data_IF_024409231661
#
_entry.id   IF_024409231661
#
_cell.length_a   1.000
_cell.length_b   1.000
_cell.length_c   1.000
_cell.angle_alpha   90.00
_cell.angle_beta   90.00
_cell.angle_gamma   90.00
#
_symmetry.space_group_name_H-M   'P 1'
#
loop_
_entity.id
_entity.type
_entity.pdbx_description
1 polymer ?
#
# COMPACT_ATOMS: atom_id res chain seq x y z
N UNK A 1 9.38 3.98 -5.35
CA UNK A 1 8.82 2.87 -5.11
C UNK A 1 9.02 2.49 -3.66
N UNK A 2 9.92 2.82 -3.00
CA UNK A 2 10.13 2.52 -1.87
C UNK A 2 9.22 3.31 -0.14
N UNK A 3 9.01 4.87 -1.02
CA UNK A 3 8.15 5.32 -0.67
C UNK A 3 6.54 5.16 -0.67
N UNK A 4 6.24 4.41 -1.75
CA UNK A 4 5.06 3.39 -1.88
C UNK A 4 4.45 2.52 -0.91
N UNK A 5 5.44 1.73 -0.23
CA UNK A 5 6.04 0.93 0.11
C UNK A 5 5.09 0.80 1.52
N UNK A 6 5.33 2.04 2.01
CA UNK A 6 5.13 2.58 3.42
C UNK A 6 3.58 2.94 3.70
N UNK A 7 3.06 2.84 2.59
CA UNK A 7 1.65 3.71 2.65
C UNK A 7 0.64 2.59 2.22
N UNK A 8 1.37 1.16 2.17
CA UNK A 8 0.79 -0.10 2.03
C UNK A 8 0.32 -0.74 3.64
N UNK A 9 1.23 0.01 4.40
CA UNK A 9 1.02 -0.33 5.97
C UNK A 9 -0.49 0.88 6.51
N UNK A 10 -0.62 2.39 6.07
CA UNK A 10 -1.58 2.67 6.17
C UNK A 10 -3.10 1.89 5.68
N UNK A 11 -3.06 1.53 4.46
CA UNK A 11 -4.15 1.11 4.06
C UNK A 11 -4.88 -0.25 4.84
N UNK A 12 -4.77 -0.55 6.02
CA UNK A 12 -5.20 -1.73 6.53
C UNK A 12 -5.84 -1.13 8.11
N UNK A 13 -5.27 0.45 8.58
CA UNK A 13 -5.87 1.43 9.57
C UNK A 13 -6.73 2.42 8.62
N UNK A 14 -6.39 2.79 7.09
CA UNK A 14 -7.33 3.26 6.88
C UNK A 14 -8.87 2.42 6.48
N UNK A 15 -8.53 1.50 5.74
CA UNK A 15 -9.70 0.25 5.56
C UNK A 15 -10.70 0.74 6.75
N UNK A 16 -10.14 0.30 7.91
CA UNK A 16 -10.82 0.13 9.62
C UNK A 16 -11.33 0.96 9.72
N UNK A 17 -10.66 2.17 9.81
CA UNK A 17 -11.36 3.55 9.89
C UNK A 17 -12.69 4.23 9.16
N UNK A 18 -12.02 3.69 7.53
CA UNK A 18 -13.16 4.46 6.68
C UNK A 18 -14.30 3.21 6.36
N UNK A 19 -14.44 1.89 7.36
CA UNK A 19 -15.50 1.21 6.64
C UNK A 19 -16.92 1.47 7.37
N UNK A 20 -17.91 1.32 7.26
CA UNK A 20 -19.69 0.99 7.27
C UNK A 20 -19.19 -0.14 8.18
N UNK A 21 -20.04 -0.10 9.30
CA UNK A 21 -20.23 -1.34 10.30
C UNK A 21 -21.13 -2.51 9.40
N UNK A 22 -21.79 -2.56 8.73
CA UNK A 22 -22.29 -3.76 8.19
C UNK A 22 -21.44 -3.95 7.25
N UNK A 23 -20.32 -3.28 6.17
CA UNK A 23 -19.95 -3.84 5.43
C UNK A 23 -18.46 -4.33 6.39
N UNK A 24 -17.75 -3.89 7.35
CA UNK A 24 -17.25 -4.32 8.11
C UNK A 24 -17.23 -5.39 9.02
N UNK A 25 -18.79 -6.17 9.28
CA UNK A 25 -18.93 -6.88 9.45
C UNK A 25 -19.18 -8.49 8.43
N UNK A 26 -19.45 -8.02 7.58
CA UNK A 26 -19.58 -9.18 6.36
C UNK A 26 -18.13 -9.16 5.73
N UNK A 27 -16.89 -8.02 5.52
CA UNK A 27 -15.90 -8.72 4.64
C UNK A 27 -14.54 -8.26 5.91
N UNK A 28 -14.83 -7.93 6.70
CA UNK A 28 -13.41 -7.33 7.78
C UNK A 28 -12.32 -8.44 8.28
N UNK A 29 -13.16 -9.69 8.31
CA UNK A 29 -12.32 -10.79 8.05
C UNK A 29 -11.21 -11.42 7.12
N UNK A 30 -11.73 -10.91 5.81
CA UNK A 30 -10.33 -10.85 4.77
C UNK A 30 -9.45 -9.59 4.45
N UNK A 31 -9.84 -8.93 5.48
CA UNK A 31 -8.84 -7.31 5.34
C UNK A 31 -7.05 -7.71 5.66
N UNK A 32 -6.78 -8.30 6.61
CA UNK A 32 -5.64 -9.18 6.79
C UNK A 32 -5.16 -10.62 5.71
N UNK A 33 -6.25 -10.87 5.67
CA UNK A 33 -6.21 -11.86 4.56
C UNK A 33 -5.36 -11.11 3.62
N UNK A 34 -6.13 -10.24 2.74
CA UNK A 34 -5.93 -9.58 1.88
C UNK A 34 -4.56 -8.45 1.67
N UNK A 35 -4.11 -8.01 2.67
CA UNK A 35 -2.60 -7.66 3.53
C UNK A 35 -2.03 -8.54 3.25
N UNK A 36 -2.32 -9.51 3.29
CA UNK A 36 -0.97 -10.85 3.90
C UNK A 36 -0.30 -11.11 2.46
N UNK A 37 -1.56 -11.08 1.56
CA UNK A 37 -1.13 -11.75 -0.11
C UNK A 37 -0.69 -10.36 -0.87
N UNK A 38 -1.01 -9.07 -0.35
CA UNK A 38 -0.55 -8.11 -1.16
C UNK A 38 0.85 -7.79 -1.13
N UNK A 39 1.48 -7.82 0.83
CA UNK A 39 2.95 -7.62 1.13
C UNK A 39 3.87 -9.15 0.43
N UNK A 40 3.08 -10.26 0.41
CA UNK A 40 3.84 -10.95 0.28
C UNK A 40 4.00 -11.44 -1.61
N UNK A 41 3.10 -10.64 -2.29
CA UNK A 41 3.61 -10.52 -3.75
C UNK A 41 3.92 -9.30 -4.11
N UNK A 42 4.31 -8.34 -3.64
CA UNK A 42 5.21 -6.79 -3.61
C UNK A 42 6.00 -7.07 -3.23
N UNK A 43 6.56 -8.12 -1.83
CA UNK A 43 8.00 -9.09 -1.54
C UNK A 43 8.50 -9.81 -2.54
N UNK A 44 8.15 -10.54 -3.21
CA UNK A 44 8.80 -11.61 -3.84
C UNK A 44 8.32 -10.87 -5.71
N UNK A 45 7.72 -10.01 -5.90
CA UNK A 45 8.47 -9.34 -7.16
C UNK A 45 9.70 -8.58 -7.18
N UNK A 46 9.54 -7.71 -5.78
CA UNK A 46 10.77 -6.93 -5.83
C UNK A 46 12.23 -8.07 -5.37
N UNK A 47 11.91 -8.96 -4.95
CA UNK A 47 13.16 -10.02 -4.91
C UNK A 47 13.88 -10.25 -6.08
N UNK A 48 12.93 -10.70 -6.64
CA UNK A 48 12.88 -11.45 -8.19
C UNK A 48 13.88 -10.58 -9.51
N UNK A 49 13.34 -9.10 -8.97
CA UNK A 49 13.77 -8.12 -9.74
C UNK A 49 15.42 -8.05 -9.36
N UNK A 50 15.47 -8.29 -8.19
CA UNK A 50 16.87 -7.28 -7.66
C UNK A 50 18.23 -8.39 -8.37
N UNK A 51 17.78 -9.57 -8.05
CA UNK A 51 18.57 -11.18 -7.99
C UNK A 51 18.81 -11.46 -9.38
N UNK A 52 17.91 -10.35 -10.57
CA UNK A 52 18.18 -10.95 -12.11
C UNK A 52 18.88 -9.53 -13.00
N UNK A 53 19.82 -9.09 -12.19
CA UNK A 53 20.34 -7.23 -12.99
C UNK A 53 21.82 -7.84 -13.81
N UNK A 54 21.34 -8.26 -15.03
CA UNK A 54 21.82 -8.23 -16.26
C UNK A 54 21.19 -8.06 -17.38
N UNK A 55 20.44 -7.30 -17.94
CA UNK A 55 19.37 -7.03 -19.13
C UNK A 55 17.89 -7.44 -19.32
N UNK A 56 17.27 -8.25 -18.20
CA UNK A 56 15.70 -8.91 -18.52
C UNK A 56 14.83 -8.41 -17.38
N UNK A 57 14.62 -7.13 -16.83
CA UNK A 57 13.57 -6.88 -16.59
C UNK A 57 12.76 -6.84 -17.50
N UNK A 58 11.92 -7.96 -17.31
CA UNK A 58 10.65 -8.33 -18.37
C UNK A 58 9.40 -6.91 -17.75
N UNK A 59 8.71 -6.45 -19.09
CA UNK A 59 7.79 -5.66 -18.72
C UNK A 59 6.88 -6.16 -18.26
N UNK A 60 6.55 -7.79 -18.02
CA UNK A 60 5.82 -8.44 -17.12
C UNK A 60 6.43 -8.12 -15.79
N UNK A 61 7.99 -8.48 -15.22
CA UNK A 61 7.78 -7.84 -13.61
C UNK A 61 7.65 -6.86 -13.43
N UNK A 62 7.83 -5.56 -14.38
CA UNK A 62 7.32 -4.52 -14.37
C UNK A 62 5.63 -4.39 -14.01
N UNK A 63 4.76 -4.96 -14.46
CA UNK A 63 3.12 -4.81 -14.50
C UNK A 63 2.70 -5.83 -13.11
N UNK A 64 3.45 -6.76 -13.12
CA UNK A 64 3.45 -7.49 -12.20
C UNK A 64 3.03 -6.73 -10.64
N UNK A 65 4.34 -6.31 -10.12
CA UNK A 65 4.95 -4.91 -9.31
C UNK A 65 4.04 -4.19 -9.11
N UNK A 66 3.83 -3.34 -9.98
CA UNK A 66 3.01 -2.25 -10.08
C UNK A 66 1.38 -2.36 -9.87
N UNK A 67 0.67 -3.92 -10.29
CA UNK A 67 -0.24 -4.42 -10.06
C UNK A 67 -0.36 -4.66 -8.38
N UNK A 68 0.55 -5.41 -8.17
CA UNK A 68 0.13 -5.92 -6.66
C UNK A 68 0.39 -4.53 -5.58
N UNK A 69 1.24 -3.55 -5.72
CA UNK A 69 1.07 -2.37 -5.28
C UNK A 69 -0.52 -1.53 -5.61
N UNK A 70 -0.89 -1.14 -6.70
CA UNK A 70 -2.09 -0.85 -7.23
C UNK A 70 -3.03 -1.46 -6.49
N UNK A 71 -3.24 -2.84 -6.45
CA UNK A 71 -4.20 -3.70 -6.57
C UNK A 71 -4.59 -3.45 -4.45
N UNK A 72 -3.25 -3.71 -3.33
CA UNK A 72 -3.60 -3.23 -2.71
C UNK A 72 -4.22 -2.07 -2.04
N UNK A 73 -3.67 -0.76 -2.60
CA UNK A 73 -4.25 0.57 -3.19
C UNK A 73 -5.78 0.53 -2.99
N UNK A 74 -6.26 -0.31 -4.32
CA UNK A 74 -7.36 0.09 -4.42
C UNK A 74 -8.85 -0.75 -3.78
N UNK A 75 -7.93 -1.68 -2.91
CA UNK A 75 -8.74 -2.48 -1.84
C UNK A 75 -9.05 -1.69 -0.75
N UNK A 76 -8.00 -1.28 -0.10
CA UNK A 76 -8.02 0.02 0.75
C UNK A 76 -9.43 0.82 0.68
N UNK A 77 -9.37 1.36 -0.24
CA UNK A 77 -10.76 2.52 -0.90
C UNK A 77 -12.14 1.80 -1.14
N UNK A 78 -11.83 0.26 -1.27
CA UNK A 78 -13.50 -0.34 -1.44
C UNK A 78 -14.38 0.40 -0.57
N UNK A 79 -13.96 0.58 0.93
CA UNK A 79 -14.96 0.89 2.32
C UNK A 79 -15.37 1.95 1.95
N UNK A 80 -14.66 3.04 1.51
CA UNK A 80 -14.68 4.53 1.11
C UNK A 80 -15.69 4.41 0.29
N UNK A 81 -15.14 4.26 -0.70
CA UNK A 81 -16.48 3.79 -2.19
C UNK A 81 -17.46 3.35 -1.61
N UNK A 82 -18.01 2.40 -0.77
CA UNK A 82 -19.06 1.83 -0.41
C UNK A 82 -20.36 2.51 0.77
N UNK A 83 -19.27 3.33 1.71
CA UNK A 83 -19.58 4.29 2.36
C UNK A 83 -20.26 5.79 1.53
N UNK A 84 -19.27 5.98 0.86
CA UNK A 84 -20.08 7.25 0.18
C UNK A 84 -21.61 6.96 -0.71
N UNK A 85 -21.47 5.47 -1.55
CA UNK A 85 -22.51 5.38 -1.66
C UNK A 85 -24.07 4.78 -0.43
N UNK A 86 -23.66 4.91 0.66
CA UNK A 86 -24.63 3.98 1.55
C UNK A 86 -25.42 5.50 2.32
N UNK A 87 -23.72 6.02 2.80
CA UNK A 87 -24.04 7.11 4.02
C UNK A 87 -23.80 8.93 2.84
N UNK A 88 -23.29 8.89 1.85
CA UNK A 88 -23.46 10.50 0.98
C UNK A 88 -22.06 10.89 1.84
N UNK A 89 -21.74 12.27 1.50
CA UNK A 89 -20.67 12.91 2.29
C UNK A 89 -20.69 13.58 3.19
N UNK A 90 -20.55 12.68 4.38
CA UNK A 90 -20.52 13.80 5.61
C UNK A 90 -19.11 14.59 5.87
N UNK A 91 -18.89 15.12 7.11
CA UNK A 91 -17.00 15.89 7.35
C UNK A 91 -15.78 14.59 6.98
N UNK A 92 -16.20 13.52 8.02
CA UNK A 92 -15.12 12.96 7.98
C UNK A 92 -14.56 12.36 6.29
N UNK A 93 -15.66 11.62 5.44
CA UNK A 93 -15.73 11.46 4.20
C UNK A 93 -14.99 12.69 3.25
N UNK A 94 -15.66 13.95 3.89
CA UNK A 94 -15.13 15.00 2.86
C UNK A 94 -13.23 15.27 3.09
N UNK A 95 -12.65 14.85 4.16
CA UNK A 95 -11.81 14.65 4.43
C UNK A 95 -10.87 13.20 3.78
N UNK A 96 -11.54 12.14 4.33
CA UNK A 96 -10.89 11.42 2.85
C UNK A 96 -11.10 11.35 1.78
N UNK A 97 -12.04 12.14 1.47
CA UNK A 97 -11.75 11.98 -0.13
C UNK A 97 -10.39 13.11 -0.24
N UNK A 98 -10.10 13.91 0.25
CA UNK A 98 -9.37 14.72 0.22
C UNK A 98 -7.75 14.37 0.08
N UNK A 99 -7.50 13.23 1.08
CA UNK A 99 -6.63 12.63 1.43
C UNK A 99 -6.44 11.21 0.14
N UNK A 100 -7.38 11.13 -0.36
CA UNK A 100 -7.21 9.85 -1.19
C UNK A 100 -6.62 10.96 -2.71
N UNK A 101 -7.37 11.89 -2.51
CA UNK A 101 -6.93 12.57 -3.70
C UNK A 101 -5.69 13.33 -4.10
N UNK A 102 -5.08 13.76 -2.83
CA UNK A 102 -3.54 14.30 -2.57
C UNK A 102 -2.90 12.71 -2.98
N UNK A 103 -3.04 11.59 -2.13
CA UNK A 103 -2.22 10.50 -2.58
C UNK A 103 -2.03 10.22 -3.83
N UNK A 104 -3.47 9.62 -4.59
CA UNK A 104 -3.37 9.22 -5.94
C UNK A 104 -2.74 10.62 -6.89
N UNK A 105 -2.81 12.23 -6.20
CA UNK A 105 -2.14 13.21 -7.32
C UNK A 105 -0.80 12.34 -7.20
N UNK A 106 0.12 12.52 -6.14
CA UNK A 106 1.53 12.44 -5.46
C UNK A 106 1.76 10.85 -6.28
N UNK A 107 1.16 9.67 -6.86
CA UNK A 107 1.13 8.24 -7.24
C UNK A 107 1.84 9.08 -8.73
N UNK A 108 0.43 9.58 -9.32
CA UNK A 108 0.61 10.05 -10.50
C UNK A 108 1.33 10.81 -10.86
N UNK A 109 1.81 12.30 -10.19
CA UNK A 109 3.12 13.08 -10.24
C UNK A 109 4.67 12.09 -10.39
N UNK A 110 5.09 11.28 -9.66
CA UNK A 110 5.87 10.50 -9.03
C UNK A 110 6.03 9.59 -10.68
N UNK A 111 4.73 9.24 -10.97
CA UNK A 111 5.19 7.71 -12.00
C UNK A 111 5.06 8.37 -13.24
N UNK A 112 4.82 9.60 -14.17
CA UNK A 112 4.94 10.26 -14.78
C UNK A 112 6.29 11.33 -15.00
N UNK A 113 6.90 11.23 -14.21
CA UNK A 113 8.13 11.83 -13.77
C UNK A 113 7.82 14.22 -13.98
N UNK A 114 6.64 14.04 -13.51
CA UNK A 114 6.28 15.98 -13.79
C UNK A 114 6.82 16.52 -12.42
N UNK A 115 7.51 17.52 -13.07
CA UNK A 115 7.32 18.44 -14.68
C UNK A 115 8.43 18.05 -14.88
N UNK A 116 9.78 17.20 -14.47
CA UNK A 116 10.85 17.86 -14.98
C UNK A 116 11.10 16.25 -16.28
N UNK A 117 10.17 15.79 -16.74
CA UNK A 117 9.95 14.96 -18.03
C UNK A 117 9.47 15.46 -19.01
N UNK A 118 8.81 16.74 -18.57
CA UNK A 118 7.98 17.91 -19.64
C UNK A 118 9.30 19.88 -19.75
N UNK A 119 9.90 19.66 -18.90
CA UNK A 119 11.04 20.90 -18.66
C UNK A 119 11.93 20.61 -18.20
N UNK A 120 13.11 20.21 -19.23
CA UNK A 120 14.59 19.83 -18.56
C UNK A 120 15.26 20.90 -18.28
N UNK A 121 15.70 20.54 -17.61
CA UNK A 121 17.04 21.59 -16.59
C UNK A 121 16.31 22.95 -15.67
N UNK A 122 14.92 22.82 -15.66
CA UNK A 122 14.65 23.53 -15.16
C UNK A 122 13.79 23.48 -13.34
N UNK A 123 14.07 22.10 -13.37
CA UNK A 123 13.39 21.36 -12.05
C UNK A 123 14.48 20.62 -11.64
N UNK A 124 15.67 20.83 -12.26
CA UNK A 124 16.80 19.81 -11.16
C UNK A 124 16.77 19.83 -10.21
N UNK A 125 16.85 21.18 -9.18
CA UNK A 125 17.26 21.42 -8.21
C UNK A 125 15.89 21.41 -6.82
N UNK A 126 14.75 21.87 -7.37
CA UNK A 126 13.74 22.69 -6.64
C UNK A 126 12.53 22.23 -7.50
N UNK A 127 11.52 21.39 -7.48
CA UNK A 127 9.97 20.91 -7.89
C UNK A 127 10.53 19.70 -8.62
N UNK A 128 11.55 19.07 -8.62
CA UNK A 128 10.99 17.48 -8.68
C UNK A 128 9.92 16.83 -8.08
N UNK A 129 10.31 15.88 -9.14
CA UNK A 129 8.48 14.80 -9.09
C UNK A 129 8.66 14.32 -7.74
N UNK A 130 9.87 13.70 -7.62
CA UNK A 130 9.91 13.21 -6.03
C UNK A 130 9.73 14.32 -4.61
N UNK A 131 10.05 15.86 -5.10
CA UNK A 131 9.63 16.85 -3.63
C UNK A 131 8.43 16.93 -3.40
N UNK A 132 7.68 16.91 -4.88
CA UNK A 132 5.99 16.99 -5.00
C UNK A 132 5.60 16.11 -4.30
N UNK A 133 5.69 14.84 -4.97
CA UNK A 133 5.52 13.72 -4.05
C UNK A 133 5.71 14.10 -2.82
N UNK A 134 6.47 14.04 -1.49
CA UNK A 134 6.41 14.35 -0.46
C UNK A 134 5.53 15.15 -0.07
N UNK A 135 5.40 16.21 -0.75
CA UNK A 135 4.62 17.57 -0.01
C UNK A 135 3.23 16.66 -0.09
N UNK A 136 2.95 16.01 -1.23
CA UNK A 136 1.34 15.73 -1.02
C UNK A 136 1.18 14.46 -0.46
N UNK A 137 2.44 13.54 -0.25
CA UNK A 137 1.89 12.35 0.93
C UNK A 137 1.95 13.43 2.08
N UNK A 138 2.62 14.24 2.69
CA UNK A 138 2.51 14.71 3.76
C UNK A 138 1.05 15.49 4.27
N UNK A 139 0.54 16.19 2.85
CA UNK A 139 -0.95 16.61 3.39
C UNK A 139 -1.94 15.44 3.18
N UNK A 140 -1.76 14.51 2.35
CA UNK A 140 -2.67 13.03 2.28
C UNK A 140 -2.78 12.73 4.20
N UNK A 141 -1.54 12.70 4.79
CA UNK A 141 -1.33 11.79 5.97
C UNK A 141 -2.48 13.07 7.19
N UNK A 142 -2.01 14.00 7.01
CA UNK A 142 -2.53 15.30 7.27
C UNK A 142 -4.19 15.25 7.52
N UNK A 143 -4.59 15.05 6.15
CA UNK A 143 -6.22 15.17 6.07
C UNK A 143 -6.74 13.56 6.56
N UNK A 144 -5.51 12.50 6.39
CA UNK A 144 -6.40 11.19 7.26
C UNK A 144 -6.41 11.39 8.37
N UNK A 145 -5.76 11.77 8.80
CA UNK A 145 -5.86 12.08 10.47
C UNK A 145 -6.71 12.27 11.04
N UNK A 146 -6.98 14.07 10.49
CA UNK A 146 -7.99 14.50 10.42
C UNK A 146 -9.51 13.64 10.18
N UNK A 147 -9.40 13.21 8.85
CA UNK A 147 -10.57 12.15 8.52
C UNK A 147 -10.54 11.14 9.76
N UNK A 148 -9.96 10.41 10.35
CA UNK A 148 -9.45 9.38 11.52
C UNK A 148 -10.47 9.98 12.41
N UNK A 149 -9.70 11.07 13.31
CA UNK A 149 -10.39 11.64 14.02
C UNK A 149 -11.68 11.92 14.28
N UNK A 150 -11.70 12.78 13.21
CA UNK A 150 -13.39 12.73 12.88
C UNK A 150 -14.80 11.51 12.84
N UNK A 151 -13.89 10.42 12.42
CA UNK A 151 -14.97 9.33 12.78
C UNK A 151 -14.95 8.65 13.88
N UNK A 152 -13.82 9.11 14.93
CA UNK A 152 -13.75 8.86 16.35
C UNK A 152 -15.18 9.76 17.37
N UNK A 153 -14.45 10.98 17.19
CA UNK A 153 -15.70 11.66 17.09
C UNK A 153 -16.99 11.35 17.43
N UNK A 154 -17.45 11.25 15.86
CA UNK A 154 -18.79 11.38 15.33
C UNK A 154 -19.51 9.85 15.72
N UNK A 155 -18.73 9.16 15.97
CA UNK A 155 -19.12 7.14 15.79
C UNK A 155 -18.84 6.66 17.25
N UNK A 156 -18.53 7.16 18.18
CA UNK A 156 -18.70 6.69 19.25
C UNK A 156 -18.98 5.28 20.01
N UNK A 157 -20.70 5.06 19.20
CA UNK A 157 -21.32 3.74 19.30
C UNK A 157 -20.33 2.45 18.98
N UNK A 158 -19.44 2.56 17.74
CA UNK A 158 -19.10 1.91 17.05
C UNK A 158 -17.37 0.96 17.57
N UNK A 159 -16.83 1.75 18.06
CA UNK A 159 -15.84 1.60 19.03
C UNK A 159 -15.81 0.42 20.01
N UNK A 160 -17.08 0.64 20.59
CA UNK A 160 -17.25 -1.05 21.28
C UNK A 160 -17.40 -2.43 20.58
N UNK A 161 -18.19 -2.47 19.36
CA UNK A 161 -17.83 -3.20 18.51
C UNK A 161 -16.69 -4.06 17.89
N UNK A 162 -15.81 -2.82 17.38
CA UNK A 162 -14.52 -2.22 16.71
C UNK A 162 -13.63 -3.24 17.52
N UNK A 163 -13.42 -2.93 19.04
CA UNK A 163 -13.21 -3.47 20.10
C UNK A 163 -12.94 -5.03 20.42
N UNK A 164 -14.26 -5.64 19.65
CA UNK A 164 -14.61 -7.12 20.03
C UNK A 164 -14.43 -7.76 19.46
N UNK A 165 -13.81 -7.24 18.06
CA UNK A 165 -14.01 -8.71 17.12
C UNK A 165 -12.80 -9.55 17.55
N UNK A 166 -13.56 -10.80 17.01
CA UNK A 166 -13.15 -12.28 17.04
C UNK A 166 -12.13 -12.37 15.93
N UNK A 167 -12.10 -11.86 14.74
CA UNK A 167 -11.15 -11.90 13.59
C UNK A 167 -9.51 -11.60 14.07
N UNK A 168 -8.83 -11.91 15.08
CA UNK A 168 -7.85 -12.37 15.46
C UNK A 168 -7.87 -13.56 15.11
N UNK A 169 -7.46 -14.37 13.83
CA UNK A 169 -6.89 -15.07 13.15
C UNK A 169 -5.58 -14.70 13.98
N UNK A 170 -5.58 -14.92 14.75
CA UNK A 170 -4.46 -14.19 16.09
C UNK A 170 -3.20 -13.39 15.57
N UNK A 171 -2.84 -12.46 16.02
CA UNK A 171 -2.12 -11.76 15.48
C UNK A 171 -0.44 -12.22 15.48
N UNK A 172 -0.50 -13.86 16.31
CA UNK A 172 0.28 -14.47 16.21
C UNK A 172 0.42 -15.97 15.12
N UNK A 173 -0.53 -15.83 14.37
CA UNK A 173 -0.83 -16.03 13.36
C UNK A 173 -0.60 -16.05 11.80
N UNK A 174 -0.69 -14.47 11.68
CA UNK A 174 0.02 -13.35 11.00
C UNK A 174 1.36 -13.33 10.82
N UNK A 175 1.77 -12.97 12.31
CA UNK A 175 3.42 -13.36 12.72
C UNK A 175 3.95 -14.24 12.17
N UNK A 176 3.67 -15.56 12.37
CA UNK A 176 4.18 -16.84 12.19
C UNK A 176 4.14 -17.06 10.53
N UNK A 177 3.25 -16.55 9.69
CA UNK A 177 3.23 -16.32 8.36
C UNK A 177 4.20 -15.79 7.54
N UNK A 178 4.06 -14.57 8.24
CA UNK A 178 5.08 -13.53 7.92
C UNK A 178 6.63 -13.90 8.06
N UNK A 179 6.77 -14.55 9.29
CA UNK A 179 8.33 -14.92 9.46
C UNK A 179 8.24 -16.18 8.49
N UNK A 180 7.66 -16.92 8.68
CA UNK A 180 7.80 -18.50 7.63
C UNK A 180 8.06 -18.29 6.07
N UNK A 181 7.30 -16.87 5.28
CA UNK A 181 7.64 -16.40 4.43
C UNK A 181 8.57 -15.78 4.15
N UNK A 182 8.67 -14.69 4.83
CA UNK A 182 10.08 -14.05 4.90
C UNK A 182 11.59 -15.32 5.17
N UNK A 183 11.77 -16.29 5.78
CA UNK A 183 12.68 -17.24 5.75
C UNK A 183 12.70 -18.04 4.41
N UNK A 184 11.48 -18.52 3.91
CA UNK A 184 11.26 -19.34 2.96
C UNK A 184 11.64 -18.48 1.93
N UNK A 185 11.91 -17.10 1.57
CA UNK A 185 12.15 -16.34 0.52
C UNK A 185 13.77 -16.43 0.92
N UNK A 186 13.73 -15.86 2.23
CA UNK A 186 15.69 -15.54 1.96
C UNK A 186 16.40 -17.11 1.83
N UNK A 187 16.05 -18.04 1.73
CA UNK A 187 16.68 -19.54 1.88
C UNK A 187 16.31 -19.23 -0.02
N UNK A 188 15.01 -19.12 -0.64
CA UNK A 188 15.21 -18.87 -2.05
C UNK A 188 15.94 -17.94 -2.79
N UNK A 189 16.18 -16.53 -2.36
CA UNK A 189 17.15 -15.87 -2.73
C UNK A 189 18.51 -16.55 -2.23
N UNK A 190 18.89 -17.20 -1.60
CA UNK A 190 20.22 -17.61 -1.12
C UNK A 190 20.52 -18.59 -2.53
N UNK A 191 19.64 -19.63 -2.08
CA UNK A 191 20.05 -20.78 -3.57
C UNK A 191 20.08 -20.21 -5.01
N UNK A 192 19.16 -18.91 -5.41
CA UNK A 192 19.63 -18.56 -6.26
C UNK A 192 20.81 -17.78 -6.58
N UNK A 193 20.98 -16.90 -5.68
CA UNK A 193 22.28 -16.43 -5.91
C UNK A 193 23.67 -17.36 -5.88
N UNK A 194 23.68 -18.33 -5.46
CA UNK A 194 24.37 -19.47 -4.97
C UNK A 194 24.41 -20.20 -6.63
N UNK A 195 23.65 -20.48 -7.08
CA UNK A 195 23.19 -21.07 -8.51
C UNK A 195 24.26 -19.78 -9.64
N UNK A 196 23.17 -18.90 -9.22
CA UNK A 196 24.08 -17.53 -10.06
C UNK A 196 25.46 -17.15 -9.98
N UNK A 197 26.18 -17.54 -8.79
CA UNK A 197 26.95 -17.67 -8.55
C UNK A 197 28.01 -18.88 -9.76
N UNK A 198 27.77 -19.92 -9.19
CA UNK A 198 27.75 -21.05 -9.85
C UNK A 198 28.31 -21.03 -11.23
N UNK A 199 27.21 -20.13 -12.27
CA UNK A 199 27.09 -20.30 -13.14
C UNK A 199 28.18 -19.32 -13.76
N UNK A 200 28.92 -18.21 -13.17
CA UNK A 200 29.67 -17.53 -13.66
C UNK A 200 31.16 -17.84 -13.21
N UNK A 201 31.13 -18.77 -12.33
CA UNK A 201 32.48 -19.48 -11.90
C UNK A 201 33.07 -20.93 -12.38
N UNK A 202 32.13 -21.01 -13.45
CA UNK A 202 32.43 -22.16 -14.52
C UNK A 202 32.85 -21.24 -16.32
N UNK A 203 32.45 -20.01 -16.37
CA UNK A 203 33.19 -19.34 -17.71
C UNK A 203 34.47 -19.06 -17.31
#
# INVERSE_FOLDING_TARGET
MESFSTHLGSTVAHFYACSELNYYQTIGWLNLVVFFINCSSVFAFCCNSKVGQKSSDTFISRFLRLGSVAGGYIYGHIPLVYRLYSSGIDEAMFYHIISTLCLTTAAIIYAVDFPQRWYIGKFDIIGQSHQIFHILSAFCCYFDILAVEQDVLNRERYWGVLSQQADMLSLWHVCIAAVLLTISCMVYASNRLINHRDRIGHC
#
